data_IF_031150793970
#
_entry.id   IF_031150793970
#
_cell.length_a   1.000
_cell.length_b   1.000
_cell.length_c   1.000
_cell.angle_alpha   90.00
_cell.angle_beta   90.00
_cell.angle_gamma   90.00
#
_symmetry.space_group_name_H-M   'P 1'
#
loop_
_entity.id
_entity.type
_entity.pdbx_description
1 polymer ?
#
# COMPACT_ATOMS: atom_id res chain seq x y z
N UNK A 1 13.25 23.75 -9.14
CA UNK A 1 13.76 22.63 -8.18
C UNK A 1 14.13 21.87 -8.20
N UNK A 2 15.32 21.14 -7.14
CA UNK A 2 16.14 20.20 -7.79
C UNK A 2 15.01 19.17 -7.28
N UNK A 3 14.77 17.80 -8.23
CA UNK A 3 14.55 16.45 -7.48
C UNK A 3 14.74 16.14 -6.19
N UNK A 4 14.19 15.34 -5.91
CA UNK A 4 14.43 14.12 -4.78
C UNK A 4 15.46 13.52 -4.49
N UNK A 5 16.01 13.13 -3.78
CA UNK A 5 16.89 11.86 -3.72
C UNK A 5 16.29 10.35 -4.00
N UNK A 6 14.85 10.36 -3.58
CA UNK A 6 14.01 9.03 -3.83
C UNK A 6 13.17 9.28 -3.79
N UNK A 7 11.82 8.77 -4.68
CA UNK A 7 10.44 8.41 -4.16
C UNK A 7 10.42 6.71 -3.88
N UNK A 8 10.40 6.94 -2.57
CA UNK A 8 9.52 5.31 -2.18
C UNK A 8 8.48 4.84 -2.22
N UNK A 9 7.93 3.81 -2.71
CA UNK A 9 6.74 3.61 -3.35
C UNK A 9 6.26 2.14 -3.01
N UNK A 10 5.31 2.31 -1.89
CA UNK A 10 4.64 0.99 -1.03
C UNK A 10 3.38 0.83 -0.96
N UNK A 11 3.54 -0.37 -2.00
CA UNK A 11 2.39 -1.24 -2.29
C UNK A 11 2.29 -2.45 -0.98
N UNK A 12 0.77 -1.66 -0.43
CA UNK A 12 0.36 -2.52 0.79
C UNK A 12 -1.04 -3.05 0.89
N UNK A 13 -0.76 -4.37 0.64
CA UNK A 13 -1.80 -5.42 0.33
C UNK A 13 -2.80 -6.49 1.92
N UNK A 14 -3.45 -4.95 2.26
CA UNK A 14 -4.64 -5.22 3.56
C UNK A 14 -5.65 -5.78 3.12
N UNK A 15 -5.70 -6.06 1.67
CA UNK A 15 -7.62 -6.63 1.78
C UNK A 15 -7.44 -8.18 2.21
N UNK A 16 -6.84 -8.56 3.17
CA UNK A 16 -7.09 -9.68 3.86
C UNK A 16 -6.63 -9.66 5.25
N UNK A 17 -6.56 -11.08 5.94
CA UNK A 17 -6.38 -10.78 7.61
C UNK A 17 -4.98 -10.18 7.75
N UNK A 18 -4.47 -9.74 6.71
CA UNK A 18 -2.90 -9.00 7.23
C UNK A 18 -3.43 -7.40 7.24
N UNK A 19 -4.33 -6.76 6.99
CA UNK A 19 -5.26 -5.55 7.03
C UNK A 19 -4.06 -4.84 8.41
N UNK A 20 -4.11 -5.68 9.82
CA UNK A 20 -3.52 -5.18 10.76
C UNK A 20 -2.00 -4.72 10.67
N UNK A 21 -1.18 -5.68 10.28
CA UNK A 21 0.51 -5.52 9.89
C UNK A 21 0.61 -4.85 8.62
N UNK A 22 -0.69 -4.17 7.64
CA UNK A 22 -0.44 -3.28 6.91
C UNK A 22 -0.62 -1.80 7.51
N UNK A 23 -1.93 -2.00 8.04
CA UNK A 23 -1.69 -0.35 8.95
C UNK A 23 -0.74 -0.34 9.96
N UNK A 24 -0.15 -1.35 10.62
CA UNK A 24 0.82 -1.27 11.47
C UNK A 24 2.04 -0.38 10.96
N UNK A 25 2.32 -1.02 9.57
CA UNK A 25 3.58 -0.81 8.80
C UNK A 25 3.26 0.97 7.96
N UNK A 26 1.81 1.16 7.81
CA UNK A 26 1.86 2.56 7.60
C UNK A 26 1.99 3.93 8.63
N UNK A 27 1.18 3.32 10.02
CA UNK A 27 1.74 4.06 11.14
C UNK A 27 3.11 4.47 10.81
N UNK A 28 3.91 3.19 11.16
CA UNK A 28 5.28 3.66 11.05
C UNK A 28 5.95 4.03 10.39
N UNK A 29 5.36 4.89 8.79
CA UNK A 29 5.40 5.36 7.28
C UNK A 29 5.56 6.95 7.79
N UNK A 30 4.44 6.85 8.69
CA UNK A 30 3.58 8.69 8.77
C UNK A 30 4.52 9.03 9.95
N UNK A 31 5.61 8.37 11.06
CA UNK A 31 6.75 9.19 11.83
C UNK A 31 7.79 9.52 10.89
N UNK A 32 7.90 9.05 9.78
CA UNK A 32 9.29 9.48 8.75
C UNK A 32 8.93 11.26 8.10
N UNK A 33 10.18 11.77 8.74
CA UNK A 33 10.32 12.90 8.43
C UNK A 33 11.69 13.14 7.29
N UNK A 34 11.65 12.98 6.50
CA UNK A 34 13.16 13.02 5.69
C UNK A 34 12.84 14.23 3.87
N UNK A 35 13.69 15.26 4.13
CA UNK A 35 13.41 16.39 3.70
C UNK A 35 14.10 15.76 2.06
N UNK A 36 14.75 14.49 1.72
CA UNK A 36 15.06 14.28 0.64
C UNK A 36 14.64 12.94 -0.02
N UNK A 37 13.47 12.42 0.99
CA UNK A 37 12.53 11.30 0.39
C UNK A 37 11.07 11.79 0.28
N UNK A 38 10.77 11.64 -0.91
CA UNK A 38 9.28 11.34 -1.35
C UNK A 38 8.63 9.66 -0.93
N UNK A 39 8.08 9.60 -0.04
CA UNK A 39 7.26 8.33 0.35
C UNK A 39 5.58 8.29 -0.25
N UNK A 40 5.35 6.83 -1.26
CA UNK A 40 3.90 7.15 -1.64
C UNK A 40 3.16 6.03 -1.27
N UNK A 41 1.51 6.05 -0.90
CA UNK A 41 1.80 4.65 -0.14
C UNK A 41 0.50 4.01 -0.95
N UNK A 42 0.16 2.87 -1.71
CA UNK A 42 -1.19 2.89 -1.45
C UNK A 42 -1.56 1.55 -1.09
N UNK A 43 -2.21 1.69 0.08
CA UNK A 43 -2.99 0.66 0.86
C UNK A 43 -4.36 0.35 0.88
N UNK A 44 -4.73 -1.04 0.73
CA UNK A 44 -6.04 -1.46 1.13
C UNK A 44 -6.20 -1.84 2.63
N UNK A 45 -6.99 -1.62 2.72
CA UNK A 45 -7.76 -2.80 4.08
C UNK A 45 -8.82 -3.44 3.84
N UNK A 46 -9.10 -4.74 4.40
CA UNK A 46 -10.11 -5.66 4.40
C UNK A 46 -10.87 -5.21 5.88
N UNK A 47 -12.71 -5.33 5.24
CA UNK A 47 -13.29 -5.27 6.43
C UNK A 47 -13.17 -5.91 7.63
N UNK A 48 -13.48 -5.55 8.90
CA UNK A 48 -13.20 -6.06 10.32
C UNK A 48 -13.68 -7.37 10.14
N UNK A 49 -15.24 -7.49 9.27
CA UNK A 49 -15.58 -9.41 9.64
C UNK A 49 -14.97 -10.10 9.01
N UNK A 50 -13.85 -9.68 8.26
CA UNK A 50 -13.52 -10.53 7.19
C UNK A 50 -11.92 -11.07 7.80
N UNK A 51 -11.32 -9.94 8.90
CA UNK A 51 -10.15 -10.10 9.38
C UNK A 51 -10.48 -10.82 10.43
N UNK A 52 -11.54 -11.02 11.72
CA UNK A 52 -11.83 -11.23 12.29
C UNK A 52 -12.63 -12.91 12.24
N UNK A 53 -13.07 -13.33 10.73
CA UNK A 53 -13.10 -15.05 10.40
C UNK A 53 -12.17 -15.50 10.69
N UNK A 54 -10.75 -14.85 10.29
CA UNK A 54 -9.59 -15.72 10.48
C UNK A 54 -8.34 -15.41 11.73
N UNK A 55 -8.87 -14.00 12.21
CA UNK A 55 -8.36 -13.93 13.61
C UNK A 55 -8.97 -13.12 14.65
N UNK A 56 -9.70 -14.46 15.12
CA UNK A 56 -11.13 -14.08 16.07
C UNK A 56 -10.18 -13.29 17.34
N UNK A 57 -9.17 -13.86 18.19
CA UNK A 57 -8.53 -13.29 19.34
C UNK A 57 -7.79 -12.21 18.71
N UNK A 58 -7.69 -11.79 17.83
CA UNK A 58 -7.02 -10.04 17.68
C UNK A 58 -8.05 -8.92 17.52
N UNK A 59 -7.85 -8.69 18.77
CA UNK A 59 -8.79 -7.07 18.98
C UNK A 59 -7.94 -5.86 18.83
N UNK A 60 -6.95 -6.13 18.06
CA UNK A 60 -5.56 -5.05 17.52
C UNK A 60 -6.61 -4.23 15.89
N UNK A 61 -7.39 -4.68 15.40
CA UNK A 61 -7.93 -3.97 14.14
C UNK A 61 -9.24 -3.48 14.76
N UNK A 62 -8.77 -2.18 14.51
CA UNK A 62 -10.49 -0.98 14.37
C UNK A 62 -10.68 -0.79 13.30
N UNK A 63 -11.44 -0.77 12.52
CA UNK A 63 -11.99 -0.93 11.13
C UNK A 63 -12.69 0.74 10.91
N UNK A 64 -12.10 1.97 10.99
CA UNK A 64 -11.72 2.85 10.49
C UNK A 64 -12.33 3.48 8.93
N UNK A 65 -12.07 2.70 8.14
CA UNK A 65 -12.68 2.79 6.64
C UNK A 65 -12.00 1.16 6.43
N UNK A 66 -12.40 1.00 4.96
CA UNK A 66 -12.13 -0.02 4.26
C UNK A 66 -11.59 0.50 2.56
N UNK A 67 -11.13 -0.15 1.84
CA UNK A 67 -11.18 0.10 0.55
C UNK A 67 -9.59 0.51 0.16
N UNK A 68 -9.42 1.25 -0.31
CA UNK A 68 -8.38 1.40 -0.99
C UNK A 68 -8.16 3.44 -0.97
N UNK A 69 -6.67 3.58 -0.56
CA UNK A 69 -6.37 5.16 -0.55
C UNK A 69 -4.76 5.01 -0.96
N UNK A 70 -4.24 6.21 -1.45
CA UNK A 70 -3.40 6.24 -1.72
C UNK A 70 -2.83 7.80 -1.19
N UNK A 71 -1.48 7.88 -0.79
CA UNK A 71 -0.87 8.67 0.25
C UNK A 71 0.48 9.13 0.27
N UNK A 72 0.36 10.53 0.60
CA UNK A 72 1.74 11.04 0.01
C UNK A 72 2.28 11.20 1.53
N UNK A 73 3.59 10.97 1.61
CA UNK A 73 4.45 12.08 2.50
C UNK A 73 5.47 12.77 2.24
N UNK A 74 5.74 13.64 2.32
CA UNK A 74 6.34 14.54 1.88
C UNK A 74 7.14 15.30 2.88
N UNK A 75 8.11 15.76 3.17
CA UNK A 75 8.37 16.78 4.57
C UNK A 75 8.07 16.37 5.73
N UNK A 76 7.68 15.15 6.21
CA UNK A 76 6.42 14.85 7.45
C UNK A 76 5.31 14.87 6.89
N UNK A 77 4.83 15.38 5.89
CA UNK A 77 3.62 16.20 5.87
C UNK A 77 2.67 15.04 5.39
N UNK A 78 1.68 14.12 5.78
CA UNK A 78 0.81 13.52 5.60
C UNK A 78 -0.58 13.90 4.55
N UNK A 79 -0.48 13.23 3.63
CA UNK A 79 -2.14 13.84 2.53
C UNK A 79 -2.38 12.81 1.97
N UNK A 80 -3.62 12.39 2.12
CA UNK A 80 -4.78 11.83 1.42
C UNK A 80 -4.46 12.04 -0.34
N UNK A 81 -4.34 11.55 -1.31
CA UNK A 81 -4.48 11.64 -2.55
C UNK A 81 -5.36 11.10 -3.03
N UNK A 82 -5.74 10.00 -3.24
CA UNK A 82 -7.17 9.53 -3.42
C UNK A 82 -7.64 8.47 -2.77
N UNK A 83 -8.68 8.50 -2.54
CA UNK A 83 -9.34 7.53 -1.55
C UNK A 83 -10.42 6.52 -2.91
N UNK A 84 -10.41 5.02 -2.84
CA UNK A 84 -11.26 4.52 -3.83
C UNK A 84 -11.64 3.47 -3.24
N UNK A 85 -12.71 2.73 -3.43
CA UNK A 85 -13.33 1.64 -3.10
C UNK A 85 -12.26 0.48 -3.30
N UNK A 86 -12.47 -0.76 -2.90
CA UNK A 86 -11.91 -1.80 -2.95
C UNK A 86 -11.46 -2.20 -5.05
N UNK A 87 -10.06 -2.48 -4.65
CA UNK A 87 -9.50 -2.51 -6.01
C UNK A 87 -8.68 -3.58 -5.59
N UNK A 88 -8.71 -4.85 -6.97
CA UNK A 88 -8.00 -5.97 -6.79
C UNK A 88 -6.50 -5.47 -7.02
N UNK A 89 -6.24 -5.23 -5.75
CA UNK A 89 -4.58 -5.56 -5.37
C UNK A 89 -3.48 -6.59 -5.80
N UNK A 90 -4.32 -7.76 -5.93
CA UNK A 90 -3.19 -9.04 -6.50
C UNK A 90 -3.65 -8.71 -8.21
N UNK A 91 -4.54 -8.06 -8.84
CA UNK A 91 -4.02 -7.36 -9.92
C UNK A 91 -3.18 -6.82 -10.91
N UNK A 92 -2.15 -7.27 -11.28
CA UNK A 92 -0.38 -6.74 -11.71
C UNK A 92 -0.71 -5.17 -12.40
N UNK A 93 -2.10 -4.92 -12.98
CA UNK A 93 -3.05 -3.77 -13.61
C UNK A 93 -2.44 -2.48 -12.68
N UNK A 94 -2.57 -2.90 -11.50
CA UNK A 94 -3.39 -2.06 -10.63
C UNK A 94 -2.02 -1.58 -9.62
N UNK A 95 -1.04 -2.42 -10.29
CA UNK A 95 0.53 -2.44 -9.27
C UNK A 95 0.97 -1.47 -10.13
N UNK A 96 1.16 -1.73 -11.23
CA UNK A 96 1.89 -0.93 -12.43
C UNK A 96 1.13 0.52 -12.64
N UNK A 97 -0.23 0.94 -12.42
CA UNK A 97 -0.95 1.72 -12.65
C UNK A 97 -0.45 2.77 -11.36
N UNK A 98 -0.43 1.68 -10.20
CA UNK A 98 0.06 2.67 -8.91
C UNK A 98 1.42 3.12 -9.21
N UNK A 99 2.75 2.37 -9.69
CA UNK A 99 4.25 2.77 -9.80
C UNK A 99 3.92 3.62 -10.63
N UNK A 100 3.32 3.70 -12.04
CA UNK A 100 3.64 4.54 -13.08
C UNK A 100 3.16 6.21 -11.96
N UNK A 101 1.87 5.89 -11.91
CA UNK A 101 1.50 7.65 -10.96
C UNK A 101 2.46 8.30 -10.31
N UNK A 102 3.05 6.92 -9.50
CA UNK A 102 3.70 7.58 -8.19
C UNK A 102 4.97 8.45 -8.57
N UNK A 103 5.58 7.33 -9.86
CA UNK A 103 6.54 7.82 -10.66
C UNK A 103 6.64 9.07 -11.30
N UNK A 104 5.14 9.17 -11.78
CA UNK A 104 5.16 10.77 -12.37
C UNK A 104 4.83 11.90 -11.78
N UNK A 105 4.40 11.62 -10.78
CA UNK A 105 3.31 12.84 -10.01
C UNK A 105 4.67 12.96 -8.71
N UNK A 106 5.49 12.19 -8.44
CA UNK A 106 6.74 12.43 -6.96
C UNK A 106 7.67 12.04 -7.85
N UNK A 107 8.74 12.76 -8.62
CA UNK A 107 9.95 12.43 -9.56
C UNK A 107 11.01 12.64 -8.67
N UNK A 108 12.00 11.74 -8.69
CA UNK A 108 12.99 11.61 -7.97
C UNK A 108 14.08 11.23 -8.81
N UNK A 109 15.33 10.86 -8.01
CA UNK A 109 16.65 10.73 -9.03
C UNK A 109 16.75 9.20 -9.03
N UNK A 110 16.00 9.03 -8.11
CA UNK A 110 16.32 6.95 -7.74
C UNK A 110 14.64 6.82 -7.18
N UNK A 111 14.07 5.87 -7.61
CA UNK A 111 13.19 4.89 -7.02
C UNK A 111 13.56 3.24 -6.21
N UNK A 112 12.54 3.13 -5.33
CA UNK A 112 12.29 2.45 -4.58
C UNK A 112 10.71 2.20 -4.45
N UNK A 113 10.65 0.88 -4.95
CA UNK A 113 9.31 0.03 -4.47
C UNK A 113 9.33 -1.45 -4.03
N UNK A 114 8.68 -1.14 -2.83
CA UNK A 114 8.17 -2.06 -1.90
C UNK A 114 6.45 -2.38 -1.89
N UNK A 115 6.41 -4.15 -2.25
CA UNK A 115 5.20 -4.61 -2.45
C UNK A 115 4.68 -5.76 -1.32
N UNK A 116 4.16 -5.34 -0.49
CA UNK A 116 4.02 -6.23 0.78
C UNK A 116 2.45 -6.87 0.64
N UNK A 117 2.61 -8.13 1.42
CA UNK A 117 1.14 -9.18 1.51
C UNK A 117 1.49 -10.55 1.39
N UNK A 118 0.97 -11.28 1.32
CA UNK A 118 1.50 -12.44 2.25
C UNK A 118 2.86 -13.47 1.57
N UNK A 119 3.45 -13.01 0.97
CA UNK A 119 4.95 -13.19 0.72
C UNK A 119 5.23 -14.32 0.24
N UNK A 120 4.18 -14.95 0.05
CA UNK A 120 4.25 -16.39 -0.96
C UNK A 120 4.25 -15.99 -2.39
N UNK A 121 5.33 -16.45 -2.88
CA UNK A 121 5.62 -16.30 -4.27
C UNK A 121 4.42 -16.95 -4.96
N UNK A 122 4.01 -18.31 -4.95
CA UNK A 122 3.55 -18.78 -5.76
C UNK A 122 1.81 -17.83 -5.59
N UNK A 123 1.59 -17.57 -4.57
CA UNK A 123 -0.07 -17.13 -4.25
C UNK A 123 0.11 -15.35 -5.15
N UNK A 124 1.19 -15.02 -4.72
CA UNK A 124 1.43 -13.77 -5.15
C UNK A 124 1.70 -13.56 -6.83
N UNK A 125 2.50 -14.70 -7.39
CA UNK A 125 2.55 -14.65 -8.94
C UNK A 125 1.00 -14.79 -9.05
N UNK A 126 -0.38 -15.89 -8.47
CA UNK A 126 -1.09 -15.88 -9.23
C UNK A 126 -1.83 -14.95 -8.96
N UNK A 127 -2.25 -14.29 -7.40
CA UNK A 127 -2.99 -12.86 -7.58
C UNK A 127 -2.32 -11.86 -8.76
N UNK A 128 -1.02 -11.60 -9.07
CA UNK A 128 -0.81 -11.10 -9.82
C UNK A 128 -1.56 -11.49 -11.27
N UNK A 129 -1.26 -12.37 -11.29
CA UNK A 129 -1.45 -12.94 -12.76
C UNK A 129 -3.23 -12.62 -12.95
N UNK A 130 -4.01 -12.40 -11.73
CA UNK A 130 -5.95 -11.67 -12.07
C UNK A 130 -6.68 -12.93 -11.71
N UNK A 131 -6.06 -14.20 -11.09
CA UNK A 131 -6.50 -15.76 -11.27
C UNK A 131 -6.75 -16.16 -12.57
N UNK A 132 -6.22 -15.56 -13.70
CA UNK A 132 -6.65 -15.73 -14.59
C UNK A 132 -6.40 -17.52 -15.32
N UNK A 133 -7.24 -18.23 -15.78
CA UNK A 133 -7.19 -19.03 -16.04
C UNK A 133 -5.87 -20.31 -16.34
N UNK A 134 -5.73 -20.03 -15.07
CA UNK A 134 -4.39 -20.68 -15.92
C UNK A 134 -4.41 -22.31 -15.26
#
# INVERSE_FOLDING_TARGET
MSKKEWTVIMYLNGSNELAIEMENTFKQLCKINKSNVNIVIQLSKAPIDLVRTIRQDDSSYAEDWTGTRRYSIINGNLEIVQSNEYINMADYRNLYDFIKWAANKFPAKRYMVSISGHGFIVASLSDLCGKEPY
#
